data_IF_729933852825
#
_entry.id   IF_729933852825
#
_cell.length_a   1.000
_cell.length_b   1.000
_cell.length_c   1.000
_cell.angle_alpha   90.00
_cell.angle_beta   90.00
_cell.angle_gamma   90.00
#
_symmetry.space_group_name_H-M   'P 1'
#
loop_
_entity.id
_entity.type
_entity.pdbx_description
1 polymer ?
#
# COMPACT_ATOMS: atom_id res chain seq x y z
N UNK A 1 -36.77 18.81 9.72
CA UNK A 1 -34.99 18.49 9.22
C UNK A 1 -34.20 20.03 9.56
N UNK A 2 -33.25 19.62 10.67
CA UNK A 2 -32.46 20.57 10.59
C UNK A 2 -31.13 21.34 9.39
N UNK A 3 -31.67 21.83 8.54
CA UNK A 3 -30.94 22.17 7.37
C UNK A 3 -29.13 22.43 7.41
N UNK A 4 -28.70 23.08 8.52
CA UNK A 4 -27.09 22.62 8.49
C UNK A 4 -26.71 21.95 8.73
N UNK A 5 -27.26 20.82 9.67
CA UNK A 5 -26.47 19.34 10.20
C UNK A 5 -27.03 18.74 9.00
N UNK A 6 -27.93 18.80 7.81
CA UNK A 6 -28.12 18.29 6.75
C UNK A 6 -26.75 18.56 5.94
N UNK A 7 -26.45 19.83 5.69
CA UNK A 7 -25.37 20.25 4.83
C UNK A 7 -23.90 20.07 5.14
N UNK A 8 -23.50 20.24 6.45
CA UNK A 8 -22.87 19.39 7.44
C UNK A 8 -22.29 17.80 7.35
N UNK A 9 -23.68 17.65 6.58
CA UNK A 9 -23.44 16.05 6.91
C UNK A 9 -22.82 15.55 5.04
N UNK A 10 -23.46 16.14 4.15
CA UNK A 10 -23.51 16.57 2.74
C UNK A 10 -21.69 16.37 2.55
N UNK A 11 -21.13 17.73 3.00
CA UNK A 11 -19.67 18.17 3.40
C UNK A 11 -18.74 17.14 3.86
N UNK A 12 -19.35 16.61 4.77
CA UNK A 12 -18.61 15.68 5.48
C UNK A 12 -18.40 14.18 5.22
N UNK A 13 -19.95 13.88 3.69
CA UNK A 13 -19.94 12.85 3.04
C UNK A 13 -18.86 13.21 1.71
N UNK A 14 -18.66 14.10 1.19
CA UNK A 14 -17.57 14.39 -0.05
C UNK A 14 -16.25 14.58 0.67
N UNK A 15 -16.26 15.07 1.60
CA UNK A 15 -14.23 15.11 2.28
C UNK A 15 -14.67 13.90 2.48
N UNK A 16 -15.08 12.96 3.22
CA UNK A 16 -14.79 11.68 3.99
C UNK A 16 -14.44 10.56 2.87
N UNK A 17 -15.55 10.48 1.78
CA UNK A 17 -15.15 9.28 1.08
C UNK A 17 -13.82 9.78 -0.17
N UNK A 18 -13.18 10.50 -0.39
CA UNK A 18 -12.46 10.65 -1.32
C UNK A 18 -11.02 10.21 -0.62
N UNK A 19 -10.77 10.13 0.77
CA UNK A 19 -9.74 9.71 1.06
C UNK A 19 -9.82 8.18 1.63
N UNK A 20 -11.07 7.84 2.09
CA UNK A 20 -11.56 6.52 2.21
C UNK A 20 -11.49 5.53 0.90
N UNK A 21 -11.75 6.31 -0.49
CA UNK A 21 -11.73 5.52 -1.36
C UNK A 21 -10.39 5.72 -2.36
N UNK A 22 -9.27 6.63 -1.66
CA UNK A 22 -8.20 6.57 -2.05
C UNK A 22 -7.65 5.41 -1.18
N UNK A 23 -7.90 5.23 -0.08
CA UNK A 23 -6.78 4.09 0.85
C UNK A 23 -7.79 2.64 0.14
N UNK A 24 -8.97 2.45 0.19
CA UNK A 24 -9.53 0.81 -0.35
C UNK A 24 -9.03 1.30 -1.95
N UNK A 25 -9.12 1.71 -2.82
CA UNK A 25 -8.12 1.54 -3.72
C UNK A 25 -6.54 1.56 -3.56
N UNK A 26 -6.01 2.41 -2.96
CA UNK A 26 -4.86 2.02 -2.81
C UNK A 26 -4.45 0.56 -2.28
N UNK A 27 -5.29 0.31 -1.44
CA UNK A 27 -4.84 -1.75 -1.14
C UNK A 27 -5.30 -2.45 -2.12
N UNK A 28 -6.41 -2.01 -2.52
CA UNK A 28 -7.10 -3.18 -3.61
C UNK A 28 -5.65 -2.94 -4.82
N UNK A 29 -5.30 -2.10 -5.45
CA UNK A 29 -4.40 -2.03 -6.75
C UNK A 29 -3.39 -2.65 -6.23
N UNK A 30 -2.29 -2.50 -5.01
CA UNK A 30 -1.48 -3.84 -4.45
C UNK A 30 -2.18 -5.50 -4.94
N UNK A 31 -3.45 -5.42 -4.38
CA UNK A 31 -3.52 -6.90 -4.74
C UNK A 31 -3.97 -7.82 -6.03
N UNK A 32 -3.75 -6.62 -6.77
CA UNK A 32 -4.09 -6.83 -8.45
C UNK A 32 -2.51 -7.01 -8.79
N UNK A 33 -2.44 -8.07 -9.96
CA UNK A 33 -1.27 -8.38 -10.16
C UNK A 33 -0.76 -7.67 -11.16
N UNK A 34 0.59 -7.45 -11.29
CA UNK A 34 1.12 -6.56 -12.50
C UNK A 34 1.07 -5.16 -12.15
N UNK A 35 0.40 -4.97 -11.18
CA UNK A 35 -0.20 -3.36 -11.08
C UNK A 35 1.06 -2.56 -10.42
N UNK A 36 2.42 -2.82 -9.97
CA UNK A 36 3.58 -3.19 -9.41
C UNK A 36 4.34 -3.86 -9.87
N UNK A 37 5.64 -3.34 -10.28
CA UNK A 37 6.77 -4.02 -10.57
C UNK A 37 7.33 -4.80 -9.63
N UNK A 38 6.98 -6.55 -9.95
CA UNK A 38 7.73 -7.48 -9.33
C UNK A 38 6.28 -8.28 -8.29
N UNK A 39 4.84 -8.10 -8.77
CA UNK A 39 3.98 -8.83 -8.24
C UNK A 39 3.17 -9.92 -9.07
N UNK A 40 4.09 -10.59 -9.64
CA UNK A 40 3.86 -12.43 -10.03
C UNK A 40 4.54 -12.74 -8.93
N UNK A 41 4.10 -13.70 -8.41
CA UNK A 41 4.33 -14.39 -7.57
C UNK A 41 4.69 -16.05 -7.91
N UNK A 42 6.16 -16.65 -8.75
CA UNK A 42 6.46 -17.44 -9.23
C UNK A 42 7.34 -18.18 -8.01
N UNK A 43 6.68 -19.94 -8.06
CA UNK A 43 7.35 -20.65 -7.38
C UNK A 43 9.00 -20.44 -7.73
N UNK A 44 9.92 -20.48 -7.08
CA UNK A 44 11.59 -20.90 -7.03
C UNK A 44 11.19 -21.99 -7.85
N UNK A 45 11.75 -22.68 -8.90
CA UNK A 45 12.79 -23.51 -9.50
C UNK A 45 14.26 -23.90 -8.51
N UNK A 46 14.10 -24.87 -8.28
CA UNK A 46 15.16 -25.08 -7.38
C UNK A 46 16.54 -25.64 -8.56
N UNK A 47 15.68 -26.24 -9.31
CA UNK A 47 16.82 -27.25 -10.40
C UNK A 47 17.33 -25.80 -11.31
N UNK A 48 16.86 -25.09 -11.65
CA UNK A 48 17.54 -23.75 -12.07
C UNK A 48 18.76 -22.96 -11.09
N UNK A 49 18.51 -23.00 -9.85
CA UNK A 49 19.42 -22.34 -8.76
C UNK A 49 20.85 -23.00 -9.00
N UNK A 50 21.87 -22.30 -9.71
CA UNK A 50 23.05 -23.07 -9.95
C UNK A 50 24.41 -22.57 -9.07
N UNK A 51 23.86 -20.97 -8.42
CA UNK A 51 24.91 -20.68 -7.50
C UNK A 51 24.60 -20.98 -6.41
N UNK A 52 25.97 -20.78 -5.37
CA UNK A 52 25.74 -21.03 -4.17
C UNK A 52 25.55 -19.76 -3.96
N UNK A 53 24.76 -19.72 -2.21
CA UNK A 53 24.44 -18.30 -1.69
C UNK A 53 26.04 -17.33 -1.39
N UNK A 54 26.59 -18.38 -1.01
CA UNK A 54 28.31 -17.58 -0.77
C UNK A 54 29.13 -16.98 -1.93
N UNK A 55 28.88 -17.64 -2.90
CA UNK A 55 29.31 -17.12 -4.51
C UNK A 55 28.05 -16.33 -5.30
N UNK A 56 27.56 -15.98 -4.40
CA UNK A 56 26.21 -14.69 -5.03
C UNK A 56 26.40 -13.58 -4.11
N UNK A 57 26.98 -13.77 -2.97
CA UNK A 57 27.41 -12.61 -1.70
C UNK A 57 29.07 -11.96 -2.37
N UNK A 58 29.77 -13.22 -2.91
CA UNK A 58 30.98 -12.30 -4.03
C UNK A 58 31.22 -11.62 -5.12
N UNK A 59 30.22 -12.52 -6.16
CA UNK A 59 29.43 -11.69 -6.97
C UNK A 59 29.25 -10.11 -7.15
N UNK A 60 28.39 -10.05 -5.78
CA UNK A 60 27.82 -8.57 -5.30
C UNK A 60 28.82 -8.01 -5.39
N UNK A 61 29.81 -8.08 -4.18
CA UNK A 61 31.27 -7.39 -3.50
C UNK A 61 32.30 -7.25 -4.61
N UNK A 62 31.89 -8.12 -5.72
CA UNK A 62 32.89 -7.56 -7.40
C UNK A 62 32.23 -6.61 -8.08
N UNK A 63 30.70 -6.84 -8.16
CA UNK A 63 30.37 -5.52 -8.64
C UNK A 63 30.75 -4.42 -8.03
N UNK A 64 30.41 -4.13 -6.82
CA UNK A 64 30.74 -3.17 -6.17
C UNK A 64 31.91 -2.54 -5.82
N UNK A 65 32.95 -3.06 -6.14
CA UNK A 65 34.62 -3.49 -6.16
C UNK A 65 35.05 -3.05 -4.94
N UNK A 66 34.06 -3.75 -3.76
CA UNK A 66 34.36 -3.48 -2.30
C UNK A 66 33.43 -4.71 -1.25
N UNK A 67 33.67 -5.28 -0.26
CA UNK A 67 32.59 -5.78 0.65
C UNK A 67 31.88 -5.52 1.24
N UNK A 68 30.44 -5.42 0.68
CA UNK A 68 28.99 -5.05 0.81
C UNK A 68 28.71 -5.62 2.10
N UNK A 69 28.44 -4.94 3.39
CA UNK A 69 27.54 -4.94 4.73
C UNK A 69 26.27 -5.82 4.16
N UNK A 70 26.34 -7.17 3.65
CA UNK A 70 25.01 -7.68 3.20
C UNK A 70 24.51 -8.04 4.85
N UNK A 71 23.41 -7.84 5.09
CA UNK A 71 22.33 -7.79 5.97
C UNK A 71 21.48 -9.16 5.76
N UNK A 72 20.79 -9.33 4.50
CA UNK A 72 20.32 -9.89 3.55
C UNK A 72 20.22 -10.36 2.41
N UNK A 73 20.20 -11.99 1.81
CA UNK A 73 20.25 -12.53 0.45
C UNK A 73 18.87 -12.70 0.86
N UNK A 74 17.89 -12.40 -0.46
CA UNK A 74 16.41 -12.72 -0.70
C UNK A 74 16.86 -13.84 -1.40
N UNK A 75 16.49 -15.35 -1.83
CA UNK A 75 16.34 -15.82 -3.06
C UNK A 75 14.70 -15.73 -4.07
N UNK A 76 14.34 -15.15 -4.78
CA UNK A 76 13.18 -14.61 -5.67
C UNK A 76 13.25 -15.24 -6.98
N UNK A 77 12.12 -15.11 -7.61
CA UNK A 77 11.79 -15.48 -9.07
C UNK A 77 11.63 -13.67 -9.57
N UNK A 78 12.73 -13.63 -10.54
CA UNK A 78 12.61 -12.10 -11.77
C UNK A 78 12.52 -12.42 -13.07
N UNK A 79 11.24 -11.85 -13.61
CA UNK A 79 11.61 -11.59 -14.88
C UNK A 79 11.51 -13.63 -15.70
N UNK A 80 10.57 -14.33 -14.60
CA UNK A 80 11.18 -15.64 -14.93
C UNK A 80 11.77 -15.94 -14.80
N UNK A 81 12.92 -15.68 -14.23
CA UNK A 81 14.62 -16.39 -13.58
C UNK A 81 14.34 -16.46 -12.03
N UNK A 82 15.25 -16.66 -11.46
CA UNK A 82 15.65 -17.16 -10.20
C UNK A 82 16.94 -16.34 -10.10
N UNK A 83 16.70 -15.23 -9.19
CA UNK A 83 17.54 -14.46 -8.89
C UNK A 83 18.30 -14.63 -7.36
N UNK A 84 18.96 -13.92 -6.85
CA UNK A 84 19.44 -13.41 -5.41
C UNK A 84 19.29 -12.07 -5.49
N UNK A 85 18.96 -11.48 -4.72
CA UNK A 85 19.04 -10.54 -4.07
C UNK A 85 19.33 -9.97 -2.88
N UNK A 86 21.15 -9.46 -2.31
CA UNK A 86 21.76 -8.79 -1.70
C UNK A 86 21.52 -7.57 -1.14
N UNK A 87 21.26 -7.57 -0.12
CA UNK A 87 19.90 -5.82 0.79
C UNK A 87 21.70 -5.67 1.68
N UNK A 88 22.12 -4.34 1.37
CA UNK A 88 22.77 -3.76 2.72
C UNK A 88 22.70 -2.96 3.37
N UNK A 89 23.27 -2.75 4.22
CA UNK A 89 23.17 -1.75 5.61
C UNK A 89 21.82 -0.89 5.32
N UNK A 90 20.80 -0.33 5.76
CA UNK A 90 19.92 0.64 5.42
C UNK A 90 19.10 0.29 3.92
N UNK A 91 19.10 -1.07 3.24
CA UNK A 91 18.20 -1.33 2.50
C UNK A 91 19.06 0.06 1.31
N UNK A 92 19.86 0.64 1.01
CA UNK A 92 20.14 1.38 0.15
C UNK A 92 20.92 1.13 -1.40
N UNK A 93 21.23 0.02 -1.06
CA UNK A 93 22.19 -0.49 -1.92
C UNK A 93 21.28 -2.35 -2.34
N UNK A 94 20.78 -2.72 -3.65
CA UNK A 94 20.26 -3.59 -3.59
C UNK A 94 21.01 -4.36 -4.90
N UNK A 95 21.93 -5.35 -4.82
CA UNK A 95 22.04 -5.83 -5.86
C UNK A 95 21.39 -7.34 -6.26
N UNK A 96 21.46 -7.61 -7.60
CA UNK A 96 20.46 -8.71 -8.28
C UNK A 96 21.52 -9.38 -8.83
N UNK A 97 21.86 -10.53 -8.61
CA UNK A 97 22.39 -11.64 -8.99
C UNK A 97 21.43 -12.78 -9.29
N UNK A 98 21.89 -13.15 -10.87
CA UNK A 98 20.72 -14.14 -11.70
C UNK A 98 21.88 -15.52 -11.28
N UNK A 99 20.69 -16.31 -10.54
CA UNK A 99 20.97 -17.24 -9.47
C UNK A 99 21.34 -18.91 -10.58
N UNK A 100 21.09 -18.49 -11.96
CA UNK A 100 21.73 -19.68 -12.80
C UNK A 100 22.81 -19.24 -13.51
N UNK A 101 23.36 -17.87 -13.48
CA UNK A 101 24.60 -17.75 -14.62
C UNK A 101 25.45 -16.86 -13.21
N UNK A 102 25.24 -16.55 -12.18
CA UNK A 102 26.15 -15.08 -11.67
C UNK A 102 26.24 -14.18 -11.95
N UNK A 103 25.45 -13.21 -12.68
CA UNK A 103 25.78 -11.84 -13.34
C UNK A 103 25.04 -11.15 -12.71
N UNK A 104 25.58 -10.58 -11.75
CA UNK A 104 25.38 -9.21 -10.96
C UNK A 104 25.07 -8.32 -11.58
N UNK A 105 23.59 -7.59 -11.34
CA UNK A 105 23.63 -6.03 -11.72
C UNK A 105 23.02 -5.39 -10.48
N UNK A 106 23.28 -3.79 -10.81
CA UNK A 106 22.49 -2.76 -9.71
C UNK A 106 20.76 -3.13 -9.77
N UNK A 107 20.12 -3.19 -8.65
CA UNK A 107 18.82 -2.39 -9.00
C UNK A 107 19.03 -1.48 -9.71
N UNK A 108 17.58 -1.84 -10.85
CA UNK A 108 17.54 -0.81 -11.47
C UNK A 108 16.23 0.10 -11.50
N UNK A 109 16.20 1.54 -11.11
CA UNK A 109 15.27 2.13 -10.29
C UNK A 109 14.27 1.57 -10.54
N UNK A 110 12.98 2.20 -9.79
CA UNK A 110 11.49 1.46 -9.77
C UNK A 110 10.95 2.45 -11.74
N UNK A 111 10.11 2.02 -12.18
CA UNK A 111 9.36 3.21 -13.15
C UNK A 111 8.48 4.30 -12.12
N UNK A 112 8.76 5.37 -12.85
CA UNK A 112 8.19 6.33 -12.27
C UNK A 112 6.32 6.26 -11.65
N UNK A 113 5.39 5.62 -12.49
CA UNK A 113 4.52 4.50 -12.00
C UNK A 113 4.40 3.96 -10.72
N UNK A 114 5.31 3.00 -10.70
CA UNK A 114 5.81 1.92 -9.54
C UNK A 114 6.62 3.23 -8.63
N UNK A 115 7.51 4.20 -8.32
CA UNK A 115 7.88 4.97 -8.00
C UNK A 115 6.54 6.02 -7.09
N UNK A 116 5.65 6.71 -7.96
CA UNK A 116 4.18 7.29 -7.54
C UNK A 116 3.44 6.13 -6.59
N UNK A 117 3.26 5.17 -6.91
CA UNK A 117 2.47 4.10 -6.21
C UNK A 117 3.16 3.95 -4.73
N UNK A 118 4.21 3.39 -4.59
CA UNK A 118 5.15 3.39 -3.63
C UNK A 118 5.18 4.38 -3.14
N UNK A 119 5.56 5.61 -3.18
CA UNK A 119 5.51 7.08 -2.28
C UNK A 119 4.12 7.46 -2.00
N UNK A 120 3.46 7.19 -2.94
CA UNK A 120 1.77 7.67 -2.13
C UNK A 120 1.46 6.15 -1.01
N UNK A 121 1.47 5.28 -1.18
CA UNK A 121 1.00 4.64 0.03
C UNK A 121 2.17 4.40 0.93
N UNK A 122 3.61 4.69 0.88
CA UNK A 122 4.11 4.90 2.10
C UNK A 122 4.11 5.97 2.46
N UNK A 123 4.11 7.02 1.82
CA UNK A 123 3.98 8.55 2.63
C UNK A 123 2.44 8.81 3.13
N UNK A 124 1.14 8.46 2.53
CA UNK A 124 0.21 8.63 2.67
C UNK A 124 -0.84 7.63 4.04
N UNK A 125 0.13 6.12 4.14
CA UNK A 125 -0.57 4.84 4.74
C UNK A 125 0.30 3.73 5.56
N UNK A 126 1.59 4.13 5.08
CA UNK A 126 2.75 3.63 6.04
C UNK A 126 3.87 4.07 6.59
N UNK A 127 3.59 5.51 6.61
CA UNK A 127 4.80 6.71 7.09
C UNK A 127 4.49 7.48 8.34
N UNK A 128 5.35 8.32 8.71
CA UNK A 128 5.08 9.48 9.64
C UNK A 128 3.47 10.03 9.57
N UNK A 129 2.93 10.43 8.62
CA UNK A 129 1.98 10.70 8.24
C UNK A 129 0.41 9.76 9.03
N UNK A 130 0.90 8.22 8.58
CA UNK A 130 -0.28 7.20 8.95
C UNK A 130 -0.70 7.35 10.16
N UNK A 131 -0.75 7.75 11.29
CA UNK A 131 -0.94 7.54 12.39
C UNK A 131 -2.13 9.43 12.48
N UNK A 132 -1.29 10.49 12.26
CA UNK A 132 -2.36 11.65 12.32
C UNK A 132 -3.22 11.27 11.23
N UNK A 133 -3.30 11.03 10.34
CA UNK A 133 -4.29 10.90 9.20
C UNK A 133 -5.08 9.84 9.30
N UNK A 134 -4.89 8.72 9.80
CA UNK A 134 -5.57 7.65 10.40
C UNK A 134 -6.42 8.35 11.50
N UNK A 135 -6.38 9.20 12.52
CA UNK A 135 -6.95 9.92 13.61
C UNK A 135 -8.18 10.49 13.06
N UNK A 136 -7.69 11.71 12.06
CA UNK A 136 -8.50 12.58 11.34
C UNK A 136 -9.46 11.35 10.54
N UNK A 137 -9.06 10.65 9.22
CA UNK A 137 -10.36 10.46 8.85
C UNK A 137 -11.11 9.52 9.72
N UNK A 138 -10.84 8.71 10.41
CA UNK A 138 -11.27 7.84 11.36
C UNK A 138 -12.48 8.93 12.13
N UNK A 139 -11.90 10.30 12.68
CA UNK A 139 -12.98 11.23 13.58
C UNK A 139 -13.81 11.86 12.41
N UNK A 140 -13.51 12.31 11.07
CA UNK A 140 -14.25 12.54 10.20
C UNK A 140 -15.34 11.42 10.03
N UNK A 141 -15.18 10.19 9.42
CA UNK A 141 -16.05 9.69 9.15
C UNK A 141 -17.10 8.86 10.69
N UNK A 142 -16.51 8.91 11.92
CA UNK A 142 -17.67 8.54 13.20
C UNK A 142 -18.42 10.16 13.08
N UNK A 143 -17.87 11.17 12.84
CA UNK A 143 -18.93 12.80 12.51
C UNK A 143 -19.72 12.73 11.33
N UNK A 144 -19.21 11.93 10.23
CA UNK A 144 -19.84 11.57 9.14
C UNK A 144 -21.62 10.66 9.60
N UNK A 145 -21.05 9.43 10.28
CA UNK A 145 -21.55 8.34 10.51
C UNK A 145 -23.04 8.74 11.63
N UNK A 146 -22.28 9.79 12.69
CA UNK A 146 -23.27 10.51 13.72
C UNK A 146 -24.39 11.44 13.30
N UNK A 147 -24.03 12.02 12.26
CA UNK A 147 -24.93 12.72 11.63
C UNK A 147 -25.82 12.36 10.38
N UNK A 148 -25.53 11.38 9.50
CA UNK A 148 -26.51 10.45 9.21
C UNK A 148 -27.26 9.93 10.26
N UNK A 149 -27.11 9.22 11.47
CA UNK A 149 -27.92 8.98 12.43
C UNK A 149 -28.59 9.60 13.38
N UNK A 150 -28.32 10.82 13.17
CA UNK A 150 -29.07 11.81 13.82
C UNK A 150 -30.22 12.23 12.75
N UNK A 151 -29.86 12.73 11.47
CA UNK A 151 -30.94 12.76 10.09
C UNK A 151 -31.64 11.61 10.18
N UNK A 152 -31.63 10.49 10.04
CA UNK A 152 -32.23 9.64 9.77
C UNK A 152 -33.36 9.28 11.14
N UNK A 153 -32.95 9.75 12.47
CA UNK A 153 -34.10 9.32 13.49
C UNK A 153 -34.83 10.94 13.59
N UNK A 154 -34.13 12.01 13.17
CA UNK A 154 -35.04 12.99 13.00
C UNK A 154 -36.19 12.91 11.93
N UNK A 155 -35.63 12.47 10.82
CA UNK A 155 -36.54 11.86 9.50
C UNK A 155 -38.34 10.94 10.28
N UNK A 156 -37.36 10.05 10.78
CA UNK A 156 -38.72 8.95 11.32
C UNK A 156 -39.33 8.78 12.36
N UNK A 157 -38.48 9.94 13.73
CA UNK A 157 -39.30 10.50 14.20
C UNK A 157 -40.31 11.38 14.40
N UNK A 158 -39.88 12.26 13.17
CA UNK A 158 -40.73 13.22 12.60
C UNK A 158 -42.21 12.50 11.90
N UNK A 159 -41.58 11.92 11.17
CA UNK A 159 -42.99 10.66 10.57
C UNK A 159 -43.70 9.65 11.22
N UNK A 160 -42.96 9.16 12.43
CA UNK A 160 -43.77 8.20 12.99
C UNK A 160 -44.90 9.01 14.18
N UNK A 161 -44.30 10.21 14.69
CA UNK A 161 -44.87 11.32 15.67
C UNK A 161 -45.97 12.03 15.11
N UNK A 162 -45.94 12.81 14.05
CA UNK A 162 -46.58 13.57 13.08
C UNK A 162 -47.60 13.15 12.67
N UNK A 163 -47.85 11.68 11.99
CA UNK A 163 -48.59 10.81 12.14
C UNK A 163 -49.77 10.38 12.86
N UNK A 164 -49.48 10.55 14.40
CA UNK A 164 -50.42 10.45 15.81
C UNK A 164 -51.30 11.61 15.97
N UNK A 165 -50.91 13.01 15.61
CA UNK A 165 -51.56 13.93 15.90
C UNK A 165 -52.35 14.46 14.75
N UNK A 166 -52.55 13.77 13.39
CA UNK A 166 -53.35 13.87 12.56
C UNK A 166 -55.17 13.19 12.32
N UNK A 167 -54.62 12.07 13.42
CA UNK A 167 -55.41 11.30 13.88
C UNK A 167 -56.43 11.08 15.13
N UNK A 168 -56.98 12.60 15.37
CA UNK A 168 -58.10 12.97 16.39
C UNK A 168 -58.66 13.76 15.80
#
# INVERSE_FOLDING_TARGET
>A
MNRRIYQLHLILGIFVSVPLLAWALSGFLYSLPNTVEGGVVENIDTGRVMIAPADAVANANELAGRTLPITALTLLMKDGRPQYQAIGGLGAESIFIDAQTGAATYSKPPSLRTRFFREAHFYFFAGSWQVPLLILFSGLAALSALTGIYLNIAYWGSRLFGRRGAAE
#
